data_IF_609329646189
#
_entry.id   IF_609329646189
#
_cell.length_a   1.000
_cell.length_b   1.000
_cell.length_c   1.000
_cell.angle_alpha   90.00
_cell.angle_beta   90.00
_cell.angle_gamma   90.00
#
_symmetry.space_group_name_H-M   'P 1'
#
loop_
_entity.id
_entity.type
_entity.pdbx_description
1 polymer ?
#
# COMPACT_ATOMS: atom_id res chain seq x y z
N UNK A 1 -22.60 3.69 10.52
CA UNK A 1 -22.56 3.45 9.32
C UNK A 1 -21.38 3.13 8.22
N UNK A 2 -21.87 2.62 7.78
CA UNK A 2 -20.90 1.90 6.63
C UNK A 2 -19.61 2.48 6.34
N UNK A 3 -18.54 2.15 5.81
CA UNK A 3 -17.29 2.62 5.53
C UNK A 3 -17.44 3.18 3.94
N UNK A 4 -17.72 4.16 3.43
CA UNK A 4 -17.82 4.79 2.08
C UNK A 4 -16.39 4.41 1.59
N UNK A 5 -16.58 3.18 0.52
CA UNK A 5 -15.56 2.55 -0.42
C UNK A 5 -14.72 3.63 -1.28
N UNK A 6 -13.58 4.00 -1.18
CA UNK A 6 -12.77 4.59 -2.39
C UNK A 6 -11.25 4.09 -2.42
N UNK A 7 -11.04 4.87 -3.70
CA UNK A 7 -9.70 3.77 -4.37
C UNK A 7 -8.16 4.49 -3.48
N UNK A 8 -7.42 3.52 -3.87
CA UNK A 8 -5.72 3.79 -3.57
C UNK A 8 -5.23 4.10 -4.80
N UNK A 9 -4.17 4.62 -5.41
CA UNK A 9 -3.41 5.84 -5.99
C UNK A 9 -2.42 5.01 -6.07
N UNK A 10 -1.36 4.42 -7.18
CA UNK A 10 -0.30 4.64 -7.37
C UNK A 10 0.87 5.49 -8.13
N UNK A 11 2.13 5.09 -8.03
CA UNK A 11 3.21 5.53 -8.36
C UNK A 11 4.20 5.09 -9.26
N UNK A 12 4.96 5.42 -9.61
CA UNK A 12 6.28 4.08 -10.41
C UNK A 12 7.46 5.20 -10.20
N UNK A 13 8.21 4.45 -9.30
CA UNK A 13 9.32 4.88 -9.37
C UNK A 13 10.27 5.80 -10.32
N UNK A 14 11.26 6.32 -10.36
CA UNK A 14 11.97 7.38 -11.10
C UNK A 14 13.07 7.80 -10.04
N UNK A 15 14.42 7.73 -10.35
CA UNK A 15 15.82 8.67 -10.10
C UNK A 15 16.05 9.83 -11.15
N UNK A 16 16.18 11.01 -10.18
CA UNK A 16 16.65 12.10 -11.43
C UNK A 16 17.45 12.92 -10.81
N UNK A 17 18.53 13.20 -11.53
CA UNK A 17 19.80 14.09 -11.12
C UNK A 17 19.41 15.31 -11.54
N UNK A 18 19.91 16.14 -10.90
CA UNK A 18 19.29 17.82 -11.08
C UNK A 18 19.82 18.66 -12.16
N UNK A 19 19.40 19.47 -12.67
CA UNK A 19 19.70 20.58 -13.49
C UNK A 19 18.36 22.00 -13.60
N UNK A 20 18.71 22.83 -13.71
CA UNK A 20 18.00 24.35 -13.56
C UNK A 20 17.14 24.77 -14.79
N UNK A 21 16.80 25.66 -15.06
CA UNK A 21 16.86 27.16 -15.97
C UNK A 21 14.88 27.31 -16.83
N UNK A 22 14.29 28.33 -16.25
CA UNK A 22 13.61 29.44 -16.33
C UNK A 22 12.63 29.27 -17.55
N UNK A 23 11.39 30.38 -17.55
CA UNK A 23 10.01 30.04 -18.16
C UNK A 23 9.79 30.86 -19.23
N UNK A 24 8.69 30.36 -20.03
CA UNK A 24 7.76 31.40 -20.81
C UNK A 24 6.70 30.18 -21.94
N UNK A 25 5.85 29.74 -21.46
CA UNK A 25 4.72 30.29 -22.35
C UNK A 25 3.63 29.48 -22.41
N UNK A 26 2.65 30.43 -22.05
CA UNK A 26 0.75 30.29 -21.70
C UNK A 26 0.27 29.49 -23.02
N UNK A 27 -0.70 28.53 -22.91
CA UNK A 27 -1.84 28.85 -23.90
C UNK A 27 -2.52 27.79 -23.93
N UNK A 28 -3.55 28.12 -23.13
CA UNK A 28 -5.66 28.14 -23.22
C UNK A 28 -6.04 26.23 -23.14
N UNK A 29 -6.90 26.27 -22.34
CA UNK A 29 -7.99 24.49 -22.10
C UNK A 29 -8.78 24.69 -23.16
N UNK A 30 -9.04 23.53 -22.74
CA UNK A 30 -10.49 22.75 -22.88
C UNK A 30 -10.57 21.96 -22.06
N UNK A 31 -12.01 21.78 -21.21
CA UNK A 31 -12.31 20.80 -20.27
C UNK A 31 -13.18 19.99 -21.54
N UNK A 32 -13.33 18.34 -21.16
CA UNK A 32 -14.13 17.42 -21.49
C UNK A 32 -14.53 16.29 -20.54
N UNK A 33 -15.70 16.24 -20.04
CA UNK A 33 -16.33 15.42 -19.50
C UNK A 33 -15.79 13.89 -20.04
N UNK A 34 -16.06 12.70 -19.42
CA UNK A 34 -16.48 12.01 -18.79
C UNK A 34 -16.18 10.69 -18.47
N UNK A 35 -16.64 9.75 -17.49
CA UNK A 35 -17.25 8.43 -16.71
C UNK A 35 -15.55 7.36 -17.16
N UNK A 36 -15.44 7.09 -15.55
CA UNK A 36 -15.31 5.41 -15.27
C UNK A 36 -14.07 4.47 -15.77
N UNK A 37 -13.46 4.08 -15.13
CA UNK A 37 -12.68 2.61 -15.12
C UNK A 37 -11.64 2.17 -15.98
N UNK A 38 -10.53 2.25 -15.05
CA UNK A 38 -9.47 1.58 -15.58
C UNK A 38 -9.06 0.33 -14.57
N UNK A 39 -7.81 -0.50 -14.91
CA UNK A 39 -6.55 -0.34 -15.18
C UNK A 39 -4.93 -1.70 -15.38
N UNK A 40 -4.80 -1.76 -16.40
CA UNK A 40 -3.19 -2.91 -15.86
C UNK A 40 -2.52 -2.65 -17.02
N UNK A 41 -1.27 -2.28 -17.05
CA UNK A 41 0.28 -2.15 -18.03
C UNK A 41 1.41 -2.10 -17.34
N UNK A 42 2.37 -2.83 -18.32
CA UNK A 42 4.25 -2.77 -18.26
C UNK A 42 4.47 -1.57 -18.69
N UNK A 43 5.52 -0.74 -18.04
CA UNK A 43 6.49 0.20 -18.33
C UNK A 43 7.70 0.24 -18.46
N UNK A 44 8.28 0.52 -19.86
CA UNK A 44 9.54 0.50 -20.61
C UNK A 44 10.35 1.97 -20.70
N UNK A 45 11.61 1.67 -20.28
CA UNK A 45 12.35 2.68 -20.63
C UNK A 45 13.37 2.77 -21.97
N UNK A 46 13.80 4.02 -22.76
CA UNK A 46 14.09 3.94 -24.02
C UNK A 46 15.91 3.82 -24.10
N UNK A 47 16.43 3.07 -24.97
CA UNK A 47 17.56 2.36 -25.01
C UNK A 47 18.97 3.49 -24.96
N UNK A 48 18.98 4.97 -24.76
CA UNK A 48 20.08 5.74 -24.79
C UNK A 48 19.65 6.78 -23.64
N UNK A 49 20.52 8.01 -23.73
CA UNK A 49 20.51 9.01 -23.02
C UNK A 49 20.09 9.51 -24.15
N UNK A 50 19.21 11.02 -23.29
CA UNK A 50 18.38 11.53 -23.94
C UNK A 50 19.32 12.86 -24.34
N UNK A 51 18.72 13.62 -25.65
CA UNK A 51 19.57 14.45 -26.47
C UNK A 51 18.44 15.59 -25.81
N UNK A 52 19.06 17.11 -25.17
CA UNK A 52 18.42 17.79 -24.79
C UNK A 52 17.70 19.03 -25.91
N UNK A 53 18.21 18.36 -27.06
CA UNK A 53 17.73 19.88 -27.92
C UNK A 53 16.11 19.01 -28.73
N UNK A 54 15.73 18.08 -28.31
CA UNK A 54 14.08 16.79 -28.62
C UNK A 54 13.00 17.85 -27.78
N UNK A 55 11.86 18.39 -28.47
CA UNK A 55 10.98 18.80 -27.94
C UNK A 55 10.52 17.23 -27.61
N UNK A 56 10.25 17.23 -26.54
CA UNK A 56 9.03 15.66 -25.74
C UNK A 56 7.75 15.27 -26.37
N UNK A 57 7.34 15.43 -27.41
CA UNK A 57 6.38 14.83 -27.54
C UNK A 57 5.88 13.41 -27.45
N UNK A 58 5.45 13.27 -26.55
CA UNK A 58 4.60 11.60 -26.63
C UNK A 58 3.89 11.44 -27.49
N UNK A 59 4.18 10.94 -28.74
CA UNK A 59 3.33 9.95 -28.99
C UNK A 59 2.94 9.12 -28.59
N UNK A 60 1.55 9.22 -28.69
CA UNK A 60 0.62 8.24 -28.01
C UNK A 60 0.48 6.70 -28.53
N UNK A 61 0.97 5.81 -28.06
CA UNK A 61 1.09 4.66 -28.68
C UNK A 61 -0.41 4.30 -29.97
N UNK A 62 -0.99 4.65 -30.78
CA UNK A 62 -1.82 4.14 -31.43
C UNK A 62 -1.98 2.56 -31.60
N UNK A 63 -1.51 2.04 -31.22
CA UNK A 63 -1.34 -0.09 -31.13
C UNK A 63 -1.71 0.07 -29.64
N UNK A 64 -2.67 0.05 -28.68
CA UNK A 64 -2.64 0.12 -27.56
C UNK A 64 -4.17 -0.34 -27.45
N UNK A 65 -4.76 -1.40 -27.56
CA UNK A 65 -5.70 -1.90 -27.88
C UNK A 65 -6.86 -2.79 -26.39
N UNK A 66 -5.75 -2.19 -25.06
CA UNK A 66 -6.45 -2.55 -24.04
C UNK A 66 -6.39 -3.79 -23.26
N UNK A 67 -7.02 -4.34 -22.59
CA UNK A 67 -6.94 -5.90 -21.87
C UNK A 67 -8.45 -6.25 -21.42
N UNK A 68 -8.75 -7.41 -21.39
CA UNK A 68 -9.81 -8.03 -21.02
C UNK A 68 -10.10 -8.18 -19.93
N UNK A 69 -11.23 -8.33 -19.28
CA UNK A 69 -11.70 -8.92 -18.19
C UNK A 69 -13.02 -9.24 -17.74
N UNK A 70 -12.95 -10.24 -18.52
CA UNK A 70 -13.93 -10.92 -18.63
C UNK A 70 -14.78 -10.98 -19.99
N UNK A 71 -15.83 -10.13 -19.95
CA UNK A 71 -16.04 -9.96 -21.81
C UNK A 71 -16.30 -8.40 -21.95
N UNK A 72 -16.06 -8.04 -21.52
CA UNK A 72 -14.73 -6.49 -21.35
C UNK A 72 -13.81 -6.15 -21.76
N UNK A 73 -13.69 -5.65 -22.30
CA UNK A 73 -12.27 -4.38 -22.46
C UNK A 73 -11.82 -2.66 -21.85
N UNK A 74 -10.86 -3.20 -21.38
CA UNK A 74 -10.44 -1.60 -20.52
C UNK A 74 -8.90 -1.26 -21.00
N UNK A 75 -8.84 -0.29 -20.32
CA UNK A 75 -7.56 0.87 -20.87
C UNK A 75 -6.73 1.52 -19.15
N UNK A 76 -5.77 1.64 -19.49
CA UNK A 76 -5.54 2.14 -18.29
C UNK A 76 -4.63 3.89 -19.03
N UNK A 77 -5.53 4.55 -18.05
CA UNK A 77 -4.98 6.05 -18.85
C UNK A 77 -4.55 6.82 -18.03
N UNK A 78 -2.89 7.64 -17.60
CA UNK A 78 -2.60 7.94 -16.82
C UNK A 78 -3.44 9.57 -16.81
N UNK A 79 -4.19 10.03 -15.70
CA UNK A 79 -5.05 11.27 -15.92
C UNK A 79 -4.64 12.26 -15.42
N UNK A 80 -3.96 12.26 -14.18
CA UNK A 80 -3.26 13.70 -13.88
C UNK A 80 -1.48 13.02 -12.91
N UNK A 81 -0.71 14.21 -13.41
CA UNK A 81 0.97 14.15 -12.61
C UNK A 81 1.53 15.34 -12.05
N UNK A 82 1.88 14.63 -10.87
CA UNK A 82 1.97 15.91 -9.69
C UNK A 82 3.60 15.71 -9.29
N UNK A 83 3.92 17.35 -9.74
CA UNK A 83 5.25 17.26 -9.55
C UNK A 83 5.74 17.03 -7.89
N UNK A 84 6.75 16.05 -7.57
CA UNK A 84 7.12 15.42 -6.44
C UNK A 84 8.60 15.64 -6.78
N UNK A 85 9.26 15.79 -5.55
CA UNK A 85 10.90 16.56 -5.36
C UNK A 85 11.29 15.00 -5.11
N UNK A 86 12.04 14.52 -6.08
CA UNK A 86 13.07 13.49 -5.76
C UNK A 86 12.19 12.00 -6.10
N UNK A 87 11.70 10.81 -5.33
CA UNK A 87 11.07 9.76 -5.47
C UNK A 87 10.41 9.99 -4.15
N UNK A 88 9.26 8.87 -3.94
CA UNK A 88 8.35 8.70 -3.12
C UNK A 88 8.58 7.58 -3.09
N UNK A 89 8.41 7.34 -0.90
CA UNK A 89 8.41 5.75 -0.89
C UNK A 89 6.94 5.46 -0.30
N UNK A 90 5.97 6.68 -0.20
CA UNK A 90 5.27 5.93 0.08
C UNK A 90 3.65 7.17 -0.32
N UNK A 91 2.80 7.07 -1.02
CA UNK A 91 2.00 7.91 -0.70
C UNK A 91 0.40 7.44 -0.56
N UNK A 92 -0.34 7.74 0.02
CA UNK A 92 -1.90 7.17 1.02
C UNK A 92 -2.94 8.53 0.53
N UNK A 93 -4.17 8.07 0.23
CA UNK A 93 -4.72 9.05 0.20
C UNK A 93 -6.09 9.12 1.63
N UNK A 94 -6.78 10.05 2.01
CA UNK A 94 -7.31 10.44 3.17
C UNK A 94 -8.68 10.02 2.66
N UNK A 95 -9.33 8.97 3.79
CA UNK A 95 -10.35 7.92 3.87
C UNK A 95 -11.35 8.66 3.37
N UNK A 96 -11.48 10.03 4.34
CA UNK A 96 -12.86 10.58 4.30
C UNK A 96 -12.81 12.34 3.20
N UNK A 97 -11.88 12.36 2.64
CA UNK A 97 -11.48 13.23 1.58
C UNK A 97 -10.40 12.40 0.67
N UNK A 98 -11.10 11.84 -0.27
CA UNK A 98 -10.18 10.72 -1.30
C UNK A 98 -9.44 11.74 -2.39
N UNK A 99 -9.84 13.14 -2.68
CA UNK A 99 -8.74 13.82 -3.69
C UNK A 99 -7.70 14.90 -2.93
N UNK A 100 -7.87 14.17 -1.32
CA UNK A 100 -6.72 14.85 -0.60
C UNK A 100 -5.25 13.28 -0.77
N UNK A 101 -3.88 13.78 -1.28
CA UNK A 101 -2.89 12.68 -0.91
C UNK A 101 -1.71 13.14 -0.04
N UNK A 102 -1.58 12.32 0.72
CA UNK A 102 -0.06 12.40 1.32
C UNK A 102 0.90 11.36 0.46
N UNK A 103 1.99 12.51 0.33
CA UNK A 103 3.01 11.45 -0.73
C UNK A 103 4.55 11.83 -0.08
N UNK A 104 5.46 10.76 0.43
CA UNK A 104 6.98 10.95 0.97
C UNK A 104 7.62 11.87 0.40
N UNK A 105 8.30 12.43 0.58
CA UNK A 105 9.67 12.61 0.65
C UNK A 105 10.90 12.65 1.26
N UNK A 106 11.65 12.28 0.72
CA UNK A 106 13.02 11.58 0.54
C UNK A 106 14.02 12.58 1.47
N UNK A 107 13.14 14.28 2.25
CA UNK A 107 14.03 14.98 2.66
C UNK A 107 13.29 15.27 3.85
N UNK A 108 12.91 13.97 4.05
CA UNK A 108 11.86 13.94 5.46
C UNK A 108 10.35 14.67 5.60
N UNK A 109 10.32 15.51 4.48
CA UNK A 109 8.75 16.10 4.70
C UNK A 109 7.37 15.11 3.92
N UNK A 110 6.53 15.78 4.42
CA UNK A 110 5.12 14.73 3.82
C UNK A 110 4.82 15.73 2.89
N UNK A 111 4.40 15.72 1.54
CA UNK A 111 3.82 16.71 0.77
C UNK A 111 2.05 16.25 0.71
N UNK A 112 1.67 17.49 0.99
CA UNK A 112 -0.36 17.20 0.85
C UNK A 112 -0.29 17.80 -0.62
N UNK A 113 -1.48 17.15 -1.43
CA UNK A 113 -1.53 17.21 -2.86
C UNK A 113 -3.30 17.28 -2.83
N UNK A 114 -4.12 18.50 -3.09
CA UNK A 114 -5.56 18.22 -3.98
C UNK A 114 -5.13 17.86 -5.50
N UNK A 115 -6.54 16.86 -5.67
CA UNK A 115 -6.39 15.80 -6.57
C UNK A 115 -7.73 17.29 -7.27
N UNK A 116 -8.56 17.50 -7.26
CA UNK A 116 -9.92 18.35 -7.18
C UNK A 116 -9.10 19.89 -7.27
N UNK A 117 -8.01 20.11 -6.79
CA UNK A 117 -7.26 21.59 -7.25
C UNK A 117 -7.81 21.70 -8.87
N UNK A 118 -8.13 23.28 -9.29
CA UNK A 118 -7.79 23.93 -10.30
C UNK A 118 -6.68 24.12 -10.96
N UNK A 119 -6.55 24.00 -12.42
CA UNK A 119 -5.03 24.87 -13.08
C UNK A 119 -4.24 23.37 -13.20
N UNK A 120 -3.43 23.69 -13.18
CA UNK A 120 -2.04 22.74 -13.45
C UNK A 120 -1.21 22.82 -11.54
N UNK A 121 -1.13 21.44 -11.85
CA UNK A 121 -0.30 21.43 -10.27
C UNK A 121 1.40 21.65 -10.61
N UNK A 122 1.72 23.04 -9.57
CA UNK A 122 2.99 23.37 -9.82
C UNK A 122 3.42 23.05 -8.73
N UNK A 123 3.00 22.53 -7.84
CA UNK A 123 3.57 21.33 -6.70
C UNK A 123 2.56 21.26 -5.45
N UNK A 124 3.05 20.93 -4.40
CA UNK A 124 2.42 20.84 -3.21
C UNK A 124 1.35 21.66 -2.82
N UNK A 125 0.35 21.51 -2.10
CA UNK A 125 -0.37 22.54 -1.19
C UNK A 125 0.40 23.15 -0.11
N UNK A 126 0.97 21.89 0.98
CA UNK A 126 1.29 22.11 1.75
C UNK A 126 2.61 21.16 1.97
N UNK A 127 3.17 21.65 2.84
CA UNK A 127 4.48 20.72 3.54
C UNK A 127 4.74 20.39 4.75
N UNK A 128 4.04 18.87 5.75
CA UNK A 128 4.28 18.74 6.28
C UNK A 128 6.00 18.66 7.36
N UNK A 129 5.82 19.15 7.91
CA UNK A 129 7.72 18.80 8.46
C UNK A 129 7.55 18.41 9.69
N UNK A 130 8.75 17.94 10.77
CA UNK A 130 9.45 17.14 11.78
C UNK A 130 9.94 15.85 11.74
N UNK A 131 9.70 14.88 11.00
CA UNK A 131 10.15 14.10 10.76
C UNK A 131 11.54 14.39 10.89
N UNK A 132 12.48 12.74 10.97
CA UNK A 132 14.15 12.87 11.22
C UNK A 132 14.56 11.67 10.41
N UNK A 133 14.92 11.80 9.74
CA UNK A 133 14.97 11.05 8.69
C UNK A 133 14.20 11.14 7.23
N UNK A 134 14.72 10.27 6.39
CA UNK A 134 13.35 9.85 5.28
C UNK A 134 12.31 8.90 6.29
N UNK A 135 11.17 9.72 5.29
CA UNK A 135 9.74 9.05 5.98
C UNK A 135 9.59 7.90 4.77
N UNK A 136 9.83 6.85 6.11
CA UNK A 136 9.18 5.39 5.25
C UNK A 136 7.75 4.68 4.89
N UNK A 137 6.80 5.38 6.36
CA UNK A 137 5.30 4.49 5.71
C UNK A 137 4.44 5.87 6.64
N UNK A 138 3.43 6.05 5.65
CA UNK A 138 2.36 6.88 5.89
C UNK A 138 1.13 6.38 6.66
N UNK A 139 0.48 6.64 7.92
CA UNK A 139 -1.22 6.16 7.89
C UNK A 139 -2.02 6.98 8.18
N UNK A 140 -3.10 7.09 7.87
CA UNK A 140 -4.27 7.99 7.79
C UNK A 140 -5.66 7.21 8.81
N UNK A 141 -5.41 8.31 9.94
CA UNK A 141 -6.81 7.83 10.68
C UNK A 141 -8.25 7.58 10.48
N UNK A 142 -8.51 6.89 10.23
CA UNK A 142 -9.59 6.30 9.42
C UNK A 142 -10.80 7.03 10.17
N UNK A 143 -10.67 7.44 11.39
CA UNK A 143 -11.82 7.83 12.37
C UNK A 143 -11.77 9.07 12.37
N UNK A 144 -10.57 9.65 12.07
CA UNK A 144 -10.64 11.44 12.41
C UNK A 144 -9.76 11.76 11.12
N UNK A 145 -10.81 12.86 10.86
CA UNK A 145 -10.66 13.34 9.31
C UNK A 145 -9.07 14.57 9.41
N UNK A 146 -8.47 14.42 8.68
CA UNK A 146 -7.19 15.11 8.55
C UNK A 146 -6.04 14.50 9.41
N UNK A 147 -6.24 13.82 10.01
CA UNK A 147 -5.14 12.88 11.03
C UNK A 147 -4.20 12.05 10.38
N UNK A 148 -3.30 12.28 10.58
CA UNK A 148 -2.00 11.40 9.72
C UNK A 148 -1.20 11.22 10.20
N UNK A 149 -0.57 10.07 10.75
CA UNK A 149 0.73 9.40 11.05
C UNK A 149 1.74 9.25 10.39
N UNK A 150 2.92 9.55 10.23
CA UNK A 150 4.46 9.04 9.56
C UNK A 150 5.24 8.78 10.11
N UNK A 151 5.92 7.88 10.00
CA UNK A 151 7.20 7.53 11.06
C UNK A 151 8.26 7.34 9.78
N UNK A 152 9.77 7.68 10.36
CA UNK A 152 10.96 7.94 9.59
C UNK A 152 12.34 6.65 9.85
N UNK A 153 12.70 7.16 8.59
CA UNK A 153 14.03 6.14 9.36
C UNK A 153 15.13 6.44 10.33
N UNK A 154 15.30 7.37 10.91
CA UNK A 154 15.73 7.95 11.84
C UNK A 154 15.38 7.99 13.56
N UNK A 155 13.74 6.86 13.40
CA UNK A 155 13.56 6.12 14.52
C UNK A 155 12.50 7.89 15.20
N UNK A 156 11.86 8.51 14.24
CA UNK A 156 11.23 9.59 14.38
C UNK A 156 9.36 9.06 14.08
N UNK A 157 8.18 9.18 15.09
CA UNK A 157 7.29 9.16 14.32
C UNK A 157 6.29 10.95 14.47
N UNK A 158 5.99 11.10 13.90
CA UNK A 158 4.94 12.57 13.87
C UNK A 158 3.45 12.32 13.45
N UNK A 159 2.67 12.99 14.38
CA UNK A 159 1.29 12.83 14.09
C UNK A 159 0.87 14.63 13.44
N UNK A 160 -0.23 14.46 12.73
CA UNK A 160 -0.17 16.09 11.50
C UNK A 160 -1.87 15.59 11.75
N UNK A 161 -2.45 17.25 12.19
CA UNK A 161 -3.09 17.49 11.80
C UNK A 161 -3.55 17.89 9.87
N UNK A 162 -3.23 17.54 8.98
CA UNK A 162 -3.84 17.86 8.03
C UNK A 162 -4.51 18.43 7.16
N UNK A 163 -5.54 18.32 7.88
CA UNK A 163 -7.28 19.45 7.18
C UNK A 163 -6.63 20.81 8.06
N UNK A 164 -6.37 21.09 9.57
CA UNK A 164 -6.16 22.34 9.45
C UNK A 164 -4.61 22.74 8.85
N UNK A 165 -3.73 22.02 8.70
CA UNK A 165 -2.60 22.07 7.67
C UNK A 165 -3.05 22.81 6.41
N UNK A 166 -4.00 21.92 5.44
CA UNK A 166 -4.65 22.51 4.44
C UNK A 166 -5.20 24.21 4.11
N UNK A 167 -5.61 24.14 5.35
CA UNK A 167 -6.33 25.93 5.71
C UNK A 167 -4.86 26.72 5.91
N UNK A 168 -3.87 26.91 6.39
CA UNK A 168 -2.98 27.69 6.73
C UNK A 168 -1.83 28.11 5.32
N UNK A 169 -1.57 27.01 4.74
CA UNK A 169 -0.76 26.94 3.19
C UNK A 169 0.84 27.42 4.11
N UNK A 170 1.32 26.45 2.94
CA UNK A 170 3.41 26.53 3.62
C UNK A 170 3.63 25.16 4.15
N UNK A 171 4.77 25.26 5.37
CA UNK A 171 5.43 24.38 5.84
C UNK A 171 4.37 24.40 7.31
N UNK A 172 3.97 23.20 7.65
CA UNK A 172 3.35 22.86 8.85
C UNK A 172 3.83 21.81 9.93
N UNK A 173 4.38 22.03 10.92
CA UNK A 173 5.26 21.45 12.12
C UNK A 173 3.83 20.35 12.65
N UNK A 174 4.42 18.88 12.82
CA UNK A 174 3.51 18.31 13.32
C UNK A 174 3.08 18.62 14.50
N UNK A 175 1.97 18.06 15.19
CA UNK A 175 1.18 18.33 16.50
C UNK A 175 1.79 17.64 17.88
N UNK A 176 2.09 16.41 17.65
CA UNK A 176 2.71 15.26 18.38
C UNK A 176 3.75 14.67 17.62
N UNK A 177 4.71 14.33 18.58
CA UNK A 177 6.25 13.85 17.95
C UNK A 177 7.10 13.57 18.72
N UNK A 178 7.45 11.88 18.56
CA UNK A 178 8.69 11.02 18.89
C UNK A 178 9.60 10.88 18.30
N UNK A 179 10.96 10.64 19.26
CA UNK A 179 12.23 10.56 18.77
C UNK A 179 12.67 9.47 19.53
N UNK A 180 12.99 8.06 18.77
CA UNK A 180 13.70 6.98 19.39
C UNK A 180 15.45 6.52 18.59
N UNK A 181 16.24 5.69 19.42
CA UNK A 181 17.19 4.64 18.22
C UNK A 181 16.82 4.46 17.80
N UNK A 182 15.66 3.68 17.31
CA UNK A 182 15.53 2.27 16.43
C UNK A 182 14.77 3.00 14.98
N UNK A 183 15.10 2.45 13.96
CA UNK A 183 14.29 2.96 12.54
C UNK A 183 13.29 2.50 12.68
N UNK A 184 12.12 3.24 12.04
CA UNK A 184 10.77 2.77 11.70
C UNK A 184 10.72 2.35 10.54
N UNK A 185 9.98 1.28 10.25
CA UNK A 185 9.87 0.75 9.15
C UNK A 185 8.32 1.17 8.39
N UNK A 186 7.34 0.66 9.26
CA UNK A 186 6.19 0.81 8.94
C UNK A 186 5.71 1.50 10.08
N UNK A 187 4.27 1.87 9.60
CA UNK A 187 3.02 2.57 10.73
C UNK A 187 2.23 2.29 10.23
N UNK A 188 0.62 1.75 10.78
CA UNK A 188 -0.32 1.64 10.84
C UNK A 188 -1.00 1.63 11.61
N UNK A 189 -2.41 3.00 11.52
CA UNK A 189 -4.00 3.07 12.49
C UNK A 189 -4.46 1.64 12.82
N UNK A 190 -4.66 1.70 13.68
CA UNK A 190 -6.15 0.77 14.66
C UNK A 190 -7.07 1.32 15.19
N UNK A 191 -8.15 0.65 15.77
CA UNK A 191 -9.28 1.87 15.97
C UNK A 191 -8.61 2.43 16.93
N UNK A 192 -9.86 4.20 16.87
CA UNK A 192 -9.63 5.60 17.72
C UNK A 192 -8.49 6.52 17.48
N UNK A 193 -7.53 5.94 18.37
CA UNK A 193 -6.48 6.91 18.86
C UNK A 193 -5.08 6.21 19.00
N UNK A 194 -5.14 5.06 18.49
CA UNK A 194 -4.19 3.95 18.63
C UNK A 194 -3.35 3.67 17.09
N UNK A 195 -2.01 3.65 17.15
CA UNK A 195 -1.45 3.02 16.03
C UNK A 195 -0.18 2.13 16.37
N UNK A 196 -0.03 1.26 15.90
CA UNK A 196 1.21 0.45 15.44
C UNK A 196 2.40 0.39 14.58
N UNK A 197 3.59 0.58 15.40
CA UNK A 197 4.80 0.49 14.91
C UNK A 197 5.83 -0.47 14.65
N UNK A 198 6.23 -0.53 13.33
CA UNK A 198 7.50 -1.51 13.02
C UNK A 198 8.53 -0.86 13.01
N UNK A 199 9.68 -2.00 13.46
CA UNK A 199 10.91 -1.73 13.76
C UNK A 199 11.59 -2.35 13.49
N UNK A 200 13.34 -1.79 12.63
CA UNK A 200 14.33 -2.37 12.58
C UNK A 200 15.10 -3.61 13.28
N UNK A 201 14.88 -3.36 14.62
CA UNK A 201 15.27 -4.35 15.87
C UNK A 201 14.24 -5.50 15.83
N UNK A 202 13.17 -5.53 15.22
CA UNK A 202 12.42 -6.57 15.20
C UNK A 202 10.93 -5.88 16.44
N UNK A 203 10.45 -5.05 16.58
CA UNK A 203 9.86 -4.75 17.61
C UNK A 203 8.72 -4.30 16.79
N UNK A 204 7.59 -4.39 17.39
CA UNK A 204 6.03 -3.40 17.34
C UNK A 204 5.79 -3.00 18.41
N UNK A 205 6.05 -1.82 18.41
CA UNK A 205 5.35 -0.89 19.23
C UNK A 205 3.59 0.14 19.41
N UNK A 206 3.47 -0.38 20.19
CA UNK A 206 1.46 0.06 19.80
C UNK A 206 1.32 1.84 20.85
N UNK A 207 1.25 2.40 20.20
CA UNK A 207 1.09 4.35 20.64
C UNK A 207 -0.31 4.07 20.76
N UNK A 208 -0.57 5.81 21.62
CA UNK A 208 -1.75 6.15 21.68
C UNK A 208 -1.52 8.00 21.87
N UNK A 209 -2.47 8.45 21.48
CA UNK A 209 -1.78 9.79 21.03
C UNK A 209 -2.52 10.50 22.14
N UNK A 210 -3.32 10.15 22.81
CA UNK A 210 -3.52 10.43 24.77
C UNK A 210 -3.00 10.46 25.10
N UNK A 211 -2.02 9.66 25.47
CA UNK A 211 -0.87 9.85 26.25
C UNK A 211 0.64 10.55 25.74
N UNK A 212 1.63 11.29 26.66
CA UNK A 212 2.64 11.90 26.37
C UNK A 212 3.37 10.51 25.31
N UNK A 213 4.15 11.56 23.97
CA UNK A 213 4.87 10.67 23.49
C UNK A 213 6.11 10.52 23.50
N UNK A 214 6.30 9.64 24.97
CA UNK A 214 7.63 9.26 25.56
C UNK A 214 7.64 7.76 25.79
N UNK A 215 7.08 7.10 25.51
CA UNK A 215 6.65 5.96 25.47
C UNK A 215 6.05 4.66 25.11
N UNK A 216 6.01 4.00 24.59
CA UNK A 216 4.54 3.18 24.05
C UNK A 216 3.90 2.27 25.12
N UNK A 217 2.45 2.17 24.82
CA UNK A 217 2.09 1.65 25.86
C UNK A 217 2.28 0.19 26.11
N UNK A 218 2.64 -0.48 25.05
CA UNK A 218 3.12 -1.84 25.37
C UNK A 218 3.94 -1.99 23.91
N UNK A 219 4.88 -3.47 23.80
CA UNK A 219 5.61 -3.45 22.90
C UNK A 219 5.52 -5.31 22.59
N UNK A 220 5.79 -5.94 21.26
CA UNK A 220 5.21 -7.34 21.00
C UNK A 220 6.90 -7.57 19.88
N UNK A 221 7.10 -8.35 20.51
CA UNK A 221 8.51 -9.11 19.33
C UNK A 221 8.55 -9.97 18.35
N UNK A 222 8.74 -9.23 16.88
CA UNK A 222 8.30 -10.51 15.73
C UNK A 222 9.49 -11.14 15.82
N UNK A 223 8.99 -12.53 15.26
CA UNK A 223 9.72 -13.67 15.07
C UNK A 223 10.23 -12.97 13.90
N UNK A 224 11.66 -13.66 13.44
CA UNK A 224 12.41 -13.45 12.17
C UNK A 224 12.90 -12.19 12.00
N UNK A 225 13.55 -11.60 13.02
CA UNK A 225 14.43 -10.14 12.78
C UNK A 225 13.69 -8.81 12.31
N UNK A 226 14.05 -8.09 11.98
CA UNK A 226 13.08 -6.90 11.56
C UNK A 226 11.99 -6.61 11.13
N UNK A 227 11.62 -6.37 12.04
CA UNK A 227 9.75 -6.02 11.20
C UNK A 227 9.87 -4.66 10.39
N UNK A 228 9.47 -5.50 8.94
CA UNK A 228 9.26 -4.59 7.32
C UNK A 228 8.30 -3.86 7.59
N UNK A 229 6.85 -4.37 7.83
CA UNK A 229 5.29 -3.98 7.62
C UNK A 229 4.60 -4.87 8.84
N UNK A 230 3.43 -3.44 9.10
CA UNK A 230 2.56 -4.23 9.71
C UNK A 230 1.20 -3.52 9.45
N UNK A 231 0.48 -4.14 9.83
CA UNK A 231 -1.11 -3.61 8.47
C UNK A 231 -1.95 -3.93 9.88
N UNK A 232 -3.69 -3.76 9.97
CA UNK A 232 -4.46 -3.43 10.40
C UNK A 232 -5.45 -3.62 10.33
N UNK A 233 -7.17 -4.13 10.28
CA UNK A 233 -8.21 -4.14 9.76
C UNK A 233 -9.45 -3.29 10.78
N UNK A 234 -10.15 -2.43 10.26
CA UNK A 234 -11.36 -1.75 10.73
C UNK A 234 -12.32 -2.94 10.84
N UNK A 235 -12.43 -4.13 10.08
CA UNK A 235 -13.28 -5.33 10.38
C UNK A 235 -12.48 -5.85 11.86
N UNK A 236 -11.92 -5.99 12.38
CA UNK A 236 -11.19 -6.94 13.44
C UNK A 236 -10.25 -6.16 14.00
N UNK A 237 -10.35 -4.37 14.86
CA UNK A 237 -9.82 -3.50 14.92
C UNK A 237 -9.10 -4.15 16.50
N UNK A 238 -9.34 -5.18 16.72
CA UNK A 238 -8.29 -6.02 18.30
C UNK A 238 -7.06 -6.37 17.42
N UNK A 239 -7.06 -6.68 15.95
CA UNK A 239 -6.12 -7.28 15.51
C UNK A 239 -5.14 -6.71 14.92
N UNK A 240 -3.70 -6.78 14.91
CA UNK A 240 -2.86 -6.59 13.83
C UNK A 240 -1.49 -7.42 13.30
N UNK A 241 -0.70 -7.19 12.23
CA UNK A 241 -0.15 -8.25 11.77
C UNK A 241 0.78 -7.82 11.50
N UNK A 242 2.09 -8.21 11.73
CA UNK A 242 3.78 -7.82 11.63
C UNK A 242 4.98 -9.09 10.32
N UNK A 243 5.27 -8.54 9.45
CA UNK A 243 5.62 -8.79 8.53
C UNK A 243 7.40 -9.00 8.85
N UNK A 244 7.92 -9.81 8.87
CA UNK A 244 9.54 -9.91 8.88
C UNK A 244 10.51 -10.06 7.80
N UNK A 245 11.68 -10.49 8.26
CA UNK A 245 12.51 -9.68 7.49
C UNK A 245 13.11 -11.28 6.74
N UNK A 246 12.48 -12.49 7.62
CA UNK A 246 12.71 -13.88 6.95
C UNK A 246 11.54 -14.53 6.75
N UNK A 247 10.40 -13.31 6.00
CA UNK A 247 9.41 -13.87 5.73
C UNK A 247 8.31 -14.28 6.61
N UNK A 248 8.37 -14.54 8.29
CA UNK A 248 7.64 -14.81 8.77
C UNK A 248 6.55 -13.60 8.61
N UNK A 249 5.08 -14.27 9.09
CA UNK A 249 4.31 -13.34 9.27
C UNK A 249 3.45 -13.73 10.82
N UNK A 250 3.43 -12.77 11.76
CA UNK A 250 2.86 -12.44 13.04
C UNK A 250 1.48 -12.10 12.92
N UNK A 251 -0.06 -12.85 13.71
CA UNK A 251 -0.77 -12.23 13.84
C UNK A 251 -0.68 -12.02 15.65
N UNK A 252 -1.39 -10.77 15.92
CA UNK A 252 -1.40 -10.19 17.42
C UNK A 252 -2.68 -9.18 17.90
N UNK A 253 -2.91 -9.41 18.92
CA UNK A 253 -4.11 -8.66 19.65
C UNK A 253 -3.48 -7.96 20.62
N UNK A 254 -3.92 -6.34 20.26
CA UNK A 254 -3.62 -5.22 20.81
C UNK A 254 -3.54 -5.11 22.25
N UNK A 255 -5.00 -5.66 22.61
CA UNK A 255 -5.73 -5.98 23.88
C UNK A 255 -4.72 -6.91 25.17
N UNK A 256 -3.71 -8.03 24.25
CA UNK A 256 -2.84 -8.42 24.78
C UNK A 256 -1.68 -8.96 23.99
N UNK A 257 -1.13 -7.79 24.63
CA UNK A 257 0.20 -7.32 24.35
C UNK A 257 1.06 -8.95 24.41
N UNK A 258 2.01 -10.20 24.06
CA UNK A 258 2.65 -11.00 24.05
C UNK A 258 2.87 -11.95 23.17
N UNK A 259 3.01 -13.00 23.04
CA UNK A 259 3.35 -13.46 21.94
C UNK A 259 1.96 -13.90 20.97
N UNK A 260 2.55 -13.83 19.94
CA UNK A 260 2.11 -13.82 18.79
C UNK A 260 0.60 -15.26 19.15
N UNK A 261 -0.71 -14.30 18.23
CA UNK A 261 -1.20 -15.45 18.41
C UNK A 261 -1.58 -16.43 17.67
N UNK A 262 -1.24 -16.15 16.16
CA UNK A 262 -0.57 -16.89 15.12
C UNK A 262 0.81 -16.67 14.52
N UNK A 263 1.17 -17.58 13.85
CA UNK A 263 2.72 -16.84 13.29
C UNK A 263 2.38 -18.15 11.96
N UNK A 264 2.21 -17.38 10.78
CA UNK A 264 2.30 -18.15 9.04
C UNK A 264 3.62 -18.16 8.98
N UNK A 265 4.07 -19.19 8.51
CA UNK A 265 5.84 -19.56 8.28
C UNK A 265 5.54 -20.40 7.24
N UNK A 266 6.71 -20.76 5.98
CA UNK A 266 6.94 -21.03 4.98
C UNK A 266 6.31 -20.86 3.82
N UNK A 267 5.54 -19.94 3.60
CA UNK A 267 4.95 -19.08 2.43
C UNK A 267 5.65 -17.95 2.06
N UNK A 268 6.62 -18.04 2.68
CA UNK A 268 7.54 -17.07 1.84
C UNK A 268 8.73 -17.24 2.35
N UNK A 269 10.18 -16.78 1.02
CA UNK A 269 11.46 -17.88 1.55
C UNK A 269 12.33 -15.93 1.66
N UNK A 270 11.65 -14.93 1.61
CA UNK A 270 12.18 -13.63 1.97
C UNK A 270 11.68 -12.85 2.71
N UNK A 271 12.12 -11.28 3.12
CA UNK A 271 11.49 -10.97 4.01
C UNK A 271 10.00 -10.13 3.13
N UNK A 272 9.05 -9.89 4.11
CA UNK A 272 7.95 -9.47 3.66
C UNK A 272 8.06 -7.85 3.37
N UNK A 273 7.41 -7.37 2.49
CA UNK A 273 8.21 -6.08 1.99
C UNK A 273 6.20 -5.14 2.32
N UNK A 274 5.31 -5.86 2.19
CA UNK A 274 4.01 -5.05 2.30
C UNK A 274 2.62 -6.24 2.57
N UNK A 275 2.04 -6.08 3.79
CA UNK A 275 0.80 -6.49 4.07
C UNK A 275 -0.52 -5.84 4.26
N UNK A 276 -1.43 -6.05 3.14
CA UNK A 276 -2.95 -5.88 2.79
C UNK A 276 -3.69 -6.47 3.21
N UNK A 277 -4.47 -5.80 4.73
CA UNK A 277 -5.80 -6.51 4.58
C UNK A 277 -6.81 -6.51 3.67
N UNK A 278 -8.13 -7.14 3.63
CA UNK A 278 -9.07 -7.25 2.31
C UNK A 278 -10.10 -6.47 3.19
N UNK A 279 -10.33 -5.34 2.60
CA UNK A 279 -11.59 -4.81 3.15
C UNK A 279 -13.06 -5.28 3.49
N UNK A 280 -13.30 -6.45 2.86
CA UNK A 280 -14.35 -7.06 2.63
C UNK A 280 -14.56 -8.47 3.60
N UNK A 281 -13.52 -9.01 3.86
CA UNK A 281 -13.09 -9.96 4.74
C UNK A 281 -11.88 -9.94 5.75
N UNK A 282 -12.65 -9.92 7.36
CA UNK A 282 -11.36 -9.70 8.30
C UNK A 282 -10.04 -11.12 8.23
N UNK A 283 -10.14 -12.18 7.81
CA UNK A 283 -9.20 -13.21 7.54
C UNK A 283 -8.66 -13.07 6.35
N UNK A 284 -9.22 -12.38 5.56
CA UNK A 284 -7.64 -12.49 4.45
C UNK A 284 -7.33 -11.74 4.19
N UNK A 285 -5.75 -11.82 4.11
CA UNK A 285 -4.63 -11.20 3.33
C UNK A 285 -3.68 -11.17 2.06
N UNK A 286 -3.23 -10.21 1.97
CA UNK A 286 -1.78 -10.73 1.16
C UNK A 286 -0.80 -10.36 1.58
N UNK A 287 0.11 -10.72 1.58
CA UNK A 287 1.89 -10.77 1.81
C UNK A 287 2.38 -10.93 0.93
N UNK A 288 2.75 -9.35 0.13
CA UNK A 288 4.13 -9.21 -0.60
C UNK A 288 5.19 -9.67 -0.43
N UNK A 289 6.45 -10.34 -0.95
CA UNK A 289 7.53 -10.41 -0.71
C UNK A 289 8.91 -10.07 -1.55
N UNK A 290 9.61 -9.99 -0.88
CA UNK A 290 11.20 -9.69 -1.56
C UNK A 290 11.80 -10.97 -2.80
N UNK A 291 10.83 -12.01 -2.43
CA UNK A 291 11.36 -13.07 -3.43
C UNK A 291 10.21 -13.08 -4.38
N UNK A 292 10.16 -12.23 -4.91
CA UNK A 292 9.27 -11.53 -6.12
C UNK A 292 7.80 -12.00 -5.99
N UNK A 293 7.16 -13.39 -4.93
CA UNK A 293 5.66 -13.62 -4.67
C UNK A 293 4.53 -12.78 -3.95
N UNK A 294 3.60 -12.98 -4.20
CA UNK A 294 2.24 -12.29 -3.53
C UNK A 294 1.76 -13.50 -3.22
N UNK A 295 1.08 -13.32 -1.47
CA UNK A 295 0.97 -14.91 -0.82
C UNK A 295 -0.70 -14.41 -0.68
N UNK A 296 -1.51 -15.17 -1.23
CA UNK A 296 -3.05 -14.37 -0.45
C UNK A 296 -3.20 -15.54 0.47
N UNK A 297 -3.69 -14.98 1.81
CA UNK A 297 -3.77 -16.03 2.87
C UNK A 297 -5.15 -15.56 3.80
N UNK A 298 -5.45 -17.04 4.18
CA UNK A 298 -7.24 -16.79 4.51
C UNK A 298 -6.13 -17.43 6.38
N UNK A 299 -6.93 -16.39 7.45
CA UNK A 299 -6.62 -16.73 8.84
C UNK A 299 -7.55 -17.64 9.50
N UNK A 300 -8.88 -17.80 8.66
CA UNK A 300 -9.71 -18.37 9.28
C UNK A 300 -9.57 -20.04 8.93
N UNK A 301 -9.08 -20.87 8.39
CA UNK A 301 -8.20 -22.01 7.61
C UNK A 301 -6.92 -21.94 8.50
N UNK A 302 -6.14 -21.40 9.52
CA UNK A 302 -5.53 -21.63 10.58
C UNK A 302 -5.69 -23.01 11.52
N UNK A 303 -4.64 -23.94 11.04
CA UNK A 303 -4.85 -25.28 11.99
C UNK A 303 -6.02 -26.66 11.29
N UNK A 304 -6.43 -26.11 10.33
CA UNK A 304 -6.77 -26.99 9.32
C UNK A 304 -5.85 -28.24 9.36
N UNK A 305 -6.87 -29.40 9.37
CA UNK A 305 -5.30 -30.66 8.65
C UNK A 305 -5.20 -30.89 7.02
N UNK A 306 -4.19 -30.90 6.67
CA UNK A 306 -3.68 -31.29 5.27
C UNK A 306 -3.18 -32.49 5.55
N UNK A 307 -3.40 -32.90 3.74
CA UNK A 307 -2.63 -34.37 3.25
C UNK A 307 -1.09 -33.83 3.29
N UNK A 308 -0.16 -34.93 3.56
CA UNK A 308 1.16 -34.46 3.83
C UNK A 308 1.86 -33.91 2.22
N UNK A 309 1.00 -34.28 1.49
CA UNK A 309 1.62 -33.66 -0.23
C UNK A 309 1.27 -32.49 -0.05
N UNK A 310 0.21 -31.35 0.23
CA UNK A 310 -0.38 -30.10 0.84
C UNK A 310 0.51 -29.35 1.56
N UNK A 311 0.57 -30.07 2.42
CA UNK A 311 1.81 -29.41 3.63
C UNK A 311 3.12 -29.48 3.02
N UNK A 312 3.59 -29.73 2.10
CA UNK A 312 4.85 -29.72 1.52
C UNK A 312 4.68 -28.13 0.37
N UNK A 313 3.33 -27.77 0.17
CA UNK A 313 3.33 -26.62 -0.22
C UNK A 313 3.08 -25.44 -0.01
N UNK A 314 2.67 -25.44 1.48
CA UNK A 314 2.73 -24.21 2.28
C UNK A 314 1.40 -24.35 3.12
N UNK A 315 1.38 -23.67 4.38
CA UNK A 315 0.44 -23.88 5.66
C UNK A 315 -1.10 -24.14 5.10
N UNK A 316 -1.97 -24.44 5.67
CA UNK A 316 -3.48 -24.59 5.01
C UNK A 316 -4.23 -23.14 5.12
N UNK A 317 -3.26 -22.14 5.93
CA UNK A 317 -3.70 -20.40 5.22
C UNK A 317 -3.24 -19.95 4.09
N UNK A 318 -2.94 -20.54 3.29
CA UNK A 318 -2.06 -20.20 2.17
C UNK A 318 -2.87 -20.76 0.79
N UNK A 319 -3.81 -19.51 0.41
CA UNK A 319 -4.69 -20.01 -0.55
C UNK A 319 -4.57 -20.20 -2.22
N UNK A 320 -3.24 -18.58 -2.25
CA UNK A 320 -2.96 -18.84 -3.90
C UNK A 320 -1.00 -17.74 -3.39
N UNK A 321 -0.55 -18.23 -4.41
CA UNK A 321 0.92 -17.15 -4.61
C UNK A 321 0.47 -16.59 -6.32
N UNK A 322 0.70 -15.22 -5.87
CA UNK A 322 1.08 -15.02 -7.68
C UNK A 322 2.38 -14.69 -7.76
N UNK A 323 3.24 -15.65 -8.45
CA UNK A 323 4.37 -15.45 -9.27
C UNK A 323 4.64 -14.82 -10.44
N UNK A 324 3.80 -14.01 -10.84
CA UNK A 324 3.65 -12.89 -12.24
C UNK A 324 5.12 -11.97 -11.96
N UNK A 325 5.18 -11.56 -11.21
CA UNK A 325 6.78 -10.59 -10.93
C UNK A 325 7.59 -11.00 -10.80
N UNK A 326 8.61 -9.94 -11.47
CA UNK A 326 9.85 -11.01 -11.96
C UNK A 326 11.56 -10.15 -11.60
N UNK A 327 10.90 -9.28 -10.17
CA UNK A 327 11.62 -8.74 -8.96
C UNK A 327 10.83 -8.69 -7.89
N UNK A 328 11.63 -8.00 -7.04
CA UNK A 328 11.24 -7.45 -5.39
C UNK A 328 9.35 -6.94 -5.51
N UNK A 329 8.83 -7.27 -4.68
CA UNK A 329 7.46 -6.57 -5.04
C UNK A 329 7.84 -5.45 -4.29
N UNK A 330 7.24 -3.97 -4.51
CA UNK A 330 7.38 -2.94 -3.42
C UNK A 330 6.04 -2.65 -2.68
N UNK A 331 4.86 -2.91 -3.28
CA UNK A 331 3.20 -2.46 -2.62
C UNK A 331 2.34 -3.82 -3.37
N UNK A 332 1.43 -3.77 -2.41
CA UNK A 332 0.38 -4.51 -3.26
C UNK A 332 -0.82 -4.40 -2.66
N UNK A 333 -1.93 -3.88 -2.77
CA UNK A 333 -3.29 -3.84 -2.49
C UNK A 333 -4.57 -3.89 -2.75
N UNK A 334 -5.26 -4.45 -2.04
CA UNK A 334 -6.52 -5.11 -2.49
C UNK A 334 -7.74 -4.01 -3.61
N UNK A 335 -8.16 -3.91 -4.17
CA UNK A 335 -9.39 -3.18 -4.81
C UNK A 335 -10.35 -2.96 -3.48
N UNK A 336 -10.37 -1.51 -3.43
CA UNK A 336 -11.70 -1.31 -2.18
C UNK A 336 -13.03 -0.97 -2.68
N UNK A 337 -13.34 -0.95 -3.79
CA UNK A 337 -14.47 -1.60 -4.31
C UNK A 337 -15.38 -2.64 -4.81
N UNK A 338 -16.81 -2.59 -4.20
CA UNK A 338 -17.55 -3.78 -3.61
C UNK A 338 -17.92 -4.65 -5.50
N UNK A 339 -17.67 -3.72 -6.23
CA UNK A 339 -17.57 -4.34 -7.62
C UNK A 339 -16.75 -5.33 -8.15
N UNK A 340 -15.46 -5.27 -7.65
CA UNK A 340 -14.45 -5.83 -7.68
C UNK A 340 -13.77 -6.35 -6.33
N UNK A 341 -14.14 -6.98 -5.77
CA UNK A 341 -13.60 -6.96 -4.02
C UNK A 341 -12.44 -8.25 -3.87
N UNK A 342 -12.23 -9.04 -4.89
CA UNK A 342 -10.58 -9.77 -5.07
C UNK A 342 -9.75 -9.20 -5.91
N UNK A 343 -10.09 -8.06 -6.59
CA UNK A 343 -9.09 -7.86 -7.52
C UNK A 343 -7.89 -6.95 -6.57
N UNK A 344 -6.82 -7.06 -7.53
CA UNK A 344 -5.56 -6.71 -6.71
C UNK A 344 -4.69 -5.67 -7.32
N UNK A 345 -4.37 -5.21 -6.92
CA UNK A 345 -2.70 -4.03 -7.54
C UNK A 345 -1.47 -4.47 -6.92
N UNK A 346 -0.92 -4.42 -7.78
CA UNK A 346 1.11 -4.76 -7.28
C UNK A 346 1.98 -4.09 -7.89
N UNK A 347 2.98 -3.52 -7.06
CA UNK A 347 3.74 -3.04 -8.32
C UNK A 347 5.64 -3.83 -7.41
N UNK A 348 5.97 -3.83 -8.65
CA UNK A 348 7.70 -4.45 -8.51
C UNK A 348 8.85 -3.74 -9.02
N UNK A 349 9.72 -3.60 -8.37
CA UNK A 349 10.92 -3.30 -8.70
C UNK A 349 11.58 -3.41 -10.20
N UNK A 350 10.65 -4.31 -11.53
CA UNK A 350 10.80 -4.20 -12.42
C UNK A 350 10.14 -3.17 -13.36
N UNK A 351 9.76 -2.40 -12.23
CA UNK A 351 9.21 -1.36 -13.33
C UNK A 351 6.94 -1.84 -13.63
N UNK A 352 6.94 -2.96 -13.46
CA UNK A 352 5.74 -3.46 -13.73
C UNK A 352 5.09 -3.16 -12.68
N UNK A 353 3.61 -2.59 -13.34
CA UNK A 353 1.97 -3.06 -12.49
C UNK A 353 1.39 -4.20 -13.29
N UNK A 354 1.07 -4.71 -11.90
CA UNK A 354 -0.14 -5.69 -12.31
C UNK A 354 -0.89 -5.66 -11.75
N UNK A 355 -2.43 -5.88 -12.50
CA UNK A 355 -3.44 -5.72 -11.78
C UNK A 355 -4.61 -6.81 -12.52
N UNK A 356 -5.12 -8.13 -11.39
CA UNK A 356 -4.95 -9.21 -11.04
C UNK A 356 -5.92 -9.60 -10.40
N UNK A 357 -6.78 -11.11 -10.74
CA UNK A 357 -7.57 -11.42 -9.50
C UNK A 357 -7.52 -12.67 -9.78
N UNK A 358 -7.13 -13.50 -8.60
CA UNK A 358 -7.67 -15.04 -8.63
C UNK A 358 -8.77 -15.39 -9.13
N UNK A 359 -8.86 -16.81 -9.87
CA UNK A 359 -9.97 -17.56 -9.74
C UNK A 359 -11.29 -17.55 -8.67
N UNK A 360 -12.70 -17.61 -8.94
CA UNK A 360 -13.39 -17.46 -7.78
C UNK A 360 -13.38 -19.28 -6.70
N UNK A 361 -12.85 -19.89 -7.51
CA UNK A 361 -12.44 -21.25 -6.90
C UNK A 361 -11.66 -21.70 -5.75
N UNK A 362 -10.33 -20.21 -5.71
CA UNK A 362 -9.56 -20.10 -4.49
C UNK A 362 -10.24 -19.20 -3.82
N UNK A 363 -11.10 -18.95 -3.56
CA UNK A 363 -12.03 -18.73 -2.31
C UNK A 363 -12.75 -19.17 -1.79
N UNK A 364 -13.85 -20.41 -2.99
CA UNK A 364 -15.13 -20.91 -2.79
C UNK A 364 -14.53 -22.48 -2.98
N UNK A 365 -14.36 -23.38 -2.27
CA UNK A 365 -14.19 -24.67 -1.84
C UNK A 365 -15.62 -25.22 -2.98
N UNK A 366 -15.55 -25.36 -3.91
CA UNK A 366 -16.48 -25.92 -5.43
C UNK A 366 -17.08 -26.96 -4.19
N UNK A 367 -18.75 -26.70 -2.99
CA UNK A 367 -19.67 -27.68 -3.22
C UNK A 367 -20.35 -27.60 -4.30
N UNK A 368 -19.54 -28.85 -5.29
CA UNK A 368 -20.03 -29.50 -5.96
C UNK A 368 -18.78 -29.97 -7.08
N UNK A 369 -18.17 -30.97 -6.93
CA UNK A 369 -17.99 -31.68 -7.91
C UNK A 369 -19.07 -32.78 -8.12
N UNK A 370 -20.15 -31.97 -8.86
CA UNK A 370 -21.16 -33.26 -9.42
C UNK A 370 -20.48 -33.99 -10.41
N UNK A 371 -19.73 -35.49 -9.84
CA UNK A 371 -19.62 -36.17 -10.68
C UNK A 371 -20.35 -36.19 -12.18
N UNK A 372 -20.28 -35.50 -12.66
CA UNK A 372 -20.57 -35.86 -14.45
C UNK A 372 -20.58 -37.63 -14.43
N UNK A 373 -21.35 -38.31 -14.42
CA UNK A 373 -21.74 -39.79 -14.57
C UNK A 373 -21.43 -39.56 -15.86
N UNK A 374 -20.94 -40.23 -16.45
CA UNK A 374 -20.92 -40.92 -18.07
C UNK A 374 -21.49 -41.28 -18.72
N UNK A 375 -22.40 -41.59 -18.08
CA UNK A 375 -23.56 -42.57 -18.54
C UNK A 375 -24.81 -41.70 -19.03
N UNK A 376 -25.13 -40.40 -18.60
CA UNK A 376 -26.23 -39.77 -19.17
C UNK A 376 -25.66 -39.12 -20.48
N UNK A 377 -25.20 -39.27 -21.58
CA UNK A 377 -25.04 -39.33 -23.04
C UNK A 377 -25.31 -40.40 -23.64
N UNK A 378 -26.36 -41.35 -23.69
CA UNK A 378 -26.55 -41.50 -24.64
C UNK A 378 -27.83 -41.42 -25.49
#
# INVERSE_FOLDING_TARGET
MAPRNHPVLHFVRRKAEAAAGDPHQRRRARCLDCDAGKLGFRVELPVGPFDDQQTNEYKERGDYEGFHYGLSSYKLKVIKRLPHPKESNCARYMWQRPSIIASCAVDGRVLLYDLDAPGICEGPEVSLVGNRGEVTCLSWNPHREGQLVSCASEGSWVLYDAAAALQQKGNTPGSLKHEGAASFNSCAWTEGDAFVLAQEDGVVSLWDIREPPTKPLGTVTCKGGAANCVATTPLKPEVFTCGSDDGSLGVYDRRRLGPALHAVEGFAALGLSSISFSFFSPSLLLAASKDKYISLLDLEKAGQDQDPEDAEDGPPELLFTHGGHRADIYDACWNCEEKFPQMVASVANDNRLHIWQPKGSVFFDSDSEEEEDPDQLE
#
